data_IF_513953303977
#
_entry.id   IF_513953303977
#
_cell.length_a   1.000
_cell.length_b   1.000
_cell.length_c   1.000
_cell.angle_alpha   90.00
_cell.angle_beta   90.00
_cell.angle_gamma   90.00
#
_symmetry.space_group_name_H-M   'P 1'
#
loop_
_entity.id
_entity.type
_entity.pdbx_description
1 polymer ?
#
# COMPACT_ATOMS: atom_id res chain seq x y z
N UNK A 1 11.90 20.74 12.87
CA UNK A 1 12.40 19.12 12.43
C UNK A 1 11.78 18.76 11.49
N UNK A 2 11.86 17.78 10.69
CA UNK A 2 10.85 17.04 9.56
C UNK A 2 10.81 16.13 10.57
N UNK A 3 9.22 15.62 10.76
CA UNK A 3 9.17 13.96 11.21
C UNK A 3 8.86 13.18 10.47
N UNK A 4 9.34 11.80 10.66
CA UNK A 4 9.65 10.90 10.12
C UNK A 4 8.24 9.91 11.02
N UNK A 5 7.36 9.96 9.66
CA UNK A 5 5.96 9.32 10.31
C UNK A 5 5.92 7.70 8.90
N UNK A 6 5.27 7.15 9.88
CA UNK A 6 5.27 5.44 9.34
C UNK A 6 3.72 4.97 8.96
N UNK A 7 3.18 5.02 8.26
CA UNK A 7 1.85 4.59 7.60
C UNK A 7 1.59 3.19 6.78
N UNK A 8 1.19 2.39 7.59
CA UNK A 8 0.78 0.87 6.68
C UNK A 8 -0.28 0.13 7.08
N UNK A 9 -0.72 -0.79 6.38
CA UNK A 9 -1.92 -1.91 6.18
C UNK A 9 -1.05 -2.57 7.28
N UNK A 10 -2.21 -3.23 8.51
CA UNK A 10 -1.30 -4.48 9.41
C UNK A 10 -2.89 -4.75 9.54
N UNK A 11 -2.30 -6.55 9.57
CA UNK A 11 -3.94 -7.36 10.38
C UNK A 11 -3.30 -7.78 11.53
N UNK A 12 -4.47 -7.91 12.10
CA UNK A 12 -4.23 -8.05 13.98
C UNK A 12 -3.43 -8.63 14.35
N UNK A 13 -2.78 -10.15 13.44
CA UNK A 13 -1.71 -10.96 13.86
C UNK A 13 -0.43 -10.52 13.26
N UNK A 14 -0.21 -9.58 12.55
CA UNK A 14 0.73 -8.34 12.32
C UNK A 14 1.26 -9.10 10.61
N UNK A 15 0.75 -8.42 10.49
CA UNK A 15 0.79 -9.04 8.43
C UNK A 15 1.17 -8.01 7.82
N UNK A 16 2.10 -7.60 7.17
CA UNK A 16 1.72 -6.25 6.42
C UNK A 16 2.06 -7.22 4.53
N UNK A 17 2.34 -8.28 4.19
CA UNK A 17 2.76 -8.99 3.22
C UNK A 17 1.29 -8.97 2.24
N UNK A 18 1.53 -8.51 0.68
CA UNK A 18 0.43 -8.74 -0.28
C UNK A 18 -1.15 -8.20 0.48
N UNK A 19 -1.32 -7.02 0.90
CA UNK A 19 -2.62 -6.46 1.34
C UNK A 19 -3.42 -6.23 -0.32
N UNK A 20 -2.60 -5.49 -1.51
CA UNK A 20 -4.06 -5.52 -2.38
C UNK A 20 -3.61 -6.32 -3.57
N UNK A 21 -3.60 -6.88 -3.77
CA UNK A 21 -3.23 -8.52 -4.91
C UNK A 21 -3.28 -9.50 -4.86
N UNK A 22 -4.02 -10.62 -4.80
CA UNK A 22 -3.38 -12.11 -4.48
C UNK A 22 -1.71 -12.61 -4.65
N UNK A 23 -1.66 -11.67 -5.48
CA UNK A 23 -0.35 -12.02 -6.11
C UNK A 23 1.00 -11.25 -6.16
N UNK A 24 0.54 -10.06 -5.60
CA UNK A 24 1.14 -8.83 -5.07
C UNK A 24 2.98 -9.39 -4.41
N UNK A 25 2.64 -10.20 -3.72
CA UNK A 25 3.82 -10.65 -2.63
C UNK A 25 3.73 -12.16 -2.32
N UNK A 26 4.20 -13.24 -3.48
CA UNK A 26 3.88 -14.83 -2.73
C UNK A 26 5.22 -15.00 -2.06
N UNK A 27 6.25 -14.15 -1.57
CA UNK A 27 7.61 -14.40 -1.31
C UNK A 27 7.40 -15.91 -0.04
N UNK A 28 8.02 -16.98 0.28
CA UNK A 28 8.24 -17.06 1.37
C UNK A 28 6.55 -18.62 1.41
N UNK A 29 6.25 -18.63 0.19
CA UNK A 29 4.72 -19.42 0.54
C UNK A 29 3.90 -18.53 0.63
N UNK A 30 3.66 -17.43 0.89
CA UNK A 30 2.22 -16.22 1.23
C UNK A 30 1.11 -16.86 0.64
N UNK A 31 0.28 -17.58 1.51
CA UNK A 31 -1.26 -17.69 0.72
C UNK A 31 -1.99 -16.64 0.53
N UNK A 32 -2.02 -16.06 1.11
CA UNK A 32 -2.92 -14.84 2.03
C UNK A 32 -3.18 -13.49 1.08
N UNK A 33 -2.43 -13.38 0.16
CA UNK A 33 -2.69 -11.88 -0.58
C UNK A 33 -4.03 -11.48 -0.73
N UNK A 34 -4.09 -10.14 -1.17
CA UNK A 34 -4.92 -9.36 -1.30
C UNK A 34 -6.32 -9.20 0.14
N UNK A 35 -5.41 -9.25 1.40
CA UNK A 35 -6.85 -9.38 2.58
C UNK A 35 -7.13 -8.61 2.75
N UNK A 36 -6.72 -7.47 1.89
CA UNK A 36 -7.08 -5.67 1.92
C UNK A 36 -8.14 -5.70 1.30
N UNK A 37 -8.90 -6.69 0.15
CA UNK A 37 -9.65 -6.17 -0.30
C UNK A 37 -11.23 -5.85 0.09
N UNK A 38 -11.12 -6.73 1.03
CA UNK A 38 -12.76 -7.14 1.86
C UNK A 38 -13.08 -5.93 2.49
N UNK A 39 -11.72 -4.89 3.16
CA UNK A 39 -11.97 -4.24 3.79
C UNK A 39 -11.81 -2.53 3.34
N UNK A 40 -11.86 -2.73 1.86
CA UNK A 40 -11.41 -1.08 1.05
C UNK A 40 -11.77 -0.26 1.84
N UNK A 41 -13.46 -0.19 1.53
CA UNK A 41 -14.72 0.68 1.80
C UNK A 41 -14.17 1.02 3.69
N UNK A 42 -13.65 0.48 4.29
CA UNK A 42 -13.38 1.01 5.35
C UNK A 42 -11.89 1.32 5.67
N UNK A 43 -11.19 1.29 4.62
CA UNK A 43 -9.91 2.11 4.97
C UNK A 43 -9.99 4.25 5.18
N UNK A 44 -8.91 4.25 5.96
CA UNK A 44 -9.21 5.36 6.44
C UNK A 44 -8.80 6.68 5.32
N UNK A 45 -9.77 7.68 5.36
CA UNK A 45 -9.02 8.72 4.64
C UNK A 45 -7.56 9.14 4.78
N UNK A 46 -7.09 9.08 6.31
CA UNK A 46 -6.27 9.25 6.74
C UNK A 46 -4.77 9.02 5.97
N UNK A 47 -4.94 7.86 5.54
CA UNK A 47 -3.75 7.31 4.92
C UNK A 47 -3.37 7.81 3.58
N UNK A 48 -4.96 7.91 2.53
CA UNK A 48 -4.55 9.22 1.49
C UNK A 48 -3.46 10.19 1.72
N UNK A 49 -4.51 11.08 3.07
CA UNK A 49 -3.86 12.44 3.65
C UNK A 49 -2.55 12.43 3.88
N UNK A 50 -2.07 10.84 4.82
CA UNK A 50 -0.85 11.18 5.10
C UNK A 50 0.22 10.99 4.49
N UNK A 51 -0.63 10.05 3.43
CA UNK A 51 1.07 10.31 1.85
C UNK A 51 0.41 11.50 0.85
N UNK A 52 -0.73 12.03 0.91
CA UNK A 52 -0.74 13.30 0.01
C UNK A 52 0.39 14.22 1.05
N UNK A 53 0.47 14.24 2.29
CA UNK A 53 1.11 15.51 2.77
C UNK A 53 2.73 14.87 2.98
N UNK A 54 3.29 14.23 2.47
CA UNK A 54 4.73 13.34 2.13
C UNK A 54 5.44 14.30 1.56
N UNK A 55 6.14 15.16 1.75
CA UNK A 55 6.87 15.48 0.89
C UNK A 55 8.15 14.66 0.14
N UNK A 56 8.01 13.21 0.88
CA UNK A 56 9.20 12.26 0.15
C UNK A 56 8.96 10.83 0.86
N UNK A 57 8.89 9.68 0.03
CA UNK A 57 8.77 8.20 0.79
C UNK A 57 10.17 7.70 1.45
N UNK A 58 10.42 6.99 2.21
CA UNK A 58 11.22 5.93 2.19
C UNK A 58 10.91 4.77 1.97
N UNK A 59 11.15 3.81 0.99
CA UNK A 59 10.34 2.12 0.99
C UNK A 59 11.60 1.09 0.74
N UNK A 60 11.06 -0.18 1.26
CA UNK A 60 12.17 -0.86 1.38
C UNK A 60 11.94 -1.39 -0.16
N UNK A 61 12.70 -2.31 -0.86
CA UNK A 61 13.03 -2.87 -2.08
C UNK A 61 11.66 -3.11 -2.58
N UNK A 62 11.28 -4.39 -2.12
CA UNK A 62 10.46 -5.17 -2.43
C UNK A 62 9.44 -4.11 -2.51
N UNK A 63 8.80 -3.01 -1.58
CA UNK A 63 7.83 -2.13 -1.62
C UNK A 63 7.93 -1.39 -3.23
N UNK A 64 9.26 -0.62 -2.89
CA UNK A 64 9.52 0.20 -3.87
C UNK A 64 9.14 -0.68 -5.24
N UNK A 65 9.88 -2.24 -5.53
CA UNK A 65 9.58 -2.75 -7.07
C UNK A 65 8.18 -2.93 -7.62
N UNK A 66 7.38 -3.25 -6.60
CA UNK A 66 5.58 -2.72 -6.95
C UNK A 66 5.28 -1.77 -7.25
N UNK A 67 5.55 -0.85 -6.31
CA UNK A 67 4.54 0.10 -6.45
C UNK A 67 5.41 0.97 -7.93
N UNK A 68 6.67 0.89 -8.42
CA UNK A 68 7.07 1.12 -9.69
C UNK A 68 6.45 0.25 -10.97
N UNK A 69 6.30 -1.11 -10.84
CA UNK A 69 5.69 -1.78 -11.96
C UNK A 69 4.59 -1.49 -11.93
N UNK A 70 3.25 -0.71 -10.85
CA UNK A 70 1.87 -0.25 -11.34
C UNK A 70 1.88 1.24 -12.40
N UNK A 71 2.69 2.26 -11.06
CA UNK A 71 2.64 3.77 -11.88
C UNK A 71 2.66 3.73 -13.44
N UNK A 72 3.75 4.00 -14.02
CA UNK A 72 3.67 3.86 -15.09
C UNK A 72 2.78 3.44 -16.04
N UNK A 73 1.81 2.56 -15.71
CA UNK A 73 0.48 2.09 -16.61
C UNK A 73 -1.19 2.75 -15.45
N UNK A 74 -0.77 3.60 -14.38
CA UNK A 74 -1.91 3.91 -13.71
C UNK A 74 -2.53 5.13 -14.39
N UNK A 75 -3.67 4.97 -14.26
CA UNK A 75 -4.86 6.19 -14.85
C UNK A 75 -5.07 6.73 -13.85
N UNK A 76 -4.95 8.25 -14.20
CA UNK A 76 -5.59 9.66 -13.66
C UNK A 76 -6.73 8.81 -13.10
N UNK A 77 -7.99 8.18 -13.62
CA UNK A 77 -9.25 7.49 -13.45
C UNK A 77 -8.75 6.42 -12.10
N UNK A 78 -7.58 6.03 -11.63
CA UNK A 78 -7.74 5.11 -10.97
C UNK A 78 -8.61 5.06 -9.25
N UNK A 79 -9.09 4.61 -8.74
CA UNK A 79 -9.58 4.45 -7.37
C UNK A 79 -9.12 4.83 -6.51
N UNK A 80 -7.74 4.50 -6.31
CA UNK A 80 -6.84 4.76 -5.58
C UNK A 80 -5.80 6.15 -5.78
N UNK A 81 -6.38 6.91 -6.46
CA UNK A 81 -5.52 8.20 -6.80
C UNK A 81 -6.76 9.31 -6.91
N UNK A 82 -8.33 9.20 -7.14
CA UNK A 82 -9.12 9.92 -6.97
C UNK A 82 -9.66 10.41 -6.35
N UNK A 83 -8.84 11.66 -5.82
CA UNK A 83 -9.18 12.57 -5.12
C UNK A 83 -10.51 13.27 -4.98
#
# INVERSE_FOLDING_TARGET
MRKLVVSEFLTLDGVMQAPGAPDEDTEDGFEHGGWQVPYFDDVDPAVADGLAAADALVLGRKTYEIFASYWPTASEESPSLSG
#
